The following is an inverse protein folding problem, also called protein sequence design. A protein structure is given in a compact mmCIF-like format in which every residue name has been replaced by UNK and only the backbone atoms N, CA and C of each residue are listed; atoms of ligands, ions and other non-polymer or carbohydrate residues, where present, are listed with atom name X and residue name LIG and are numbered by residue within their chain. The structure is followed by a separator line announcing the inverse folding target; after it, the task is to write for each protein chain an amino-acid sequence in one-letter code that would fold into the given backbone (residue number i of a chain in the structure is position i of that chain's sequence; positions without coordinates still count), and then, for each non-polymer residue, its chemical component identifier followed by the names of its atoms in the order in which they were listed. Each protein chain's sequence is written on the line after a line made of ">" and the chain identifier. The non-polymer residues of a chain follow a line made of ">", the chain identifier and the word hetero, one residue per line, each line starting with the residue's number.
data_IF_133868073681
#
_entry.id   IF_133868073681
#
_cell.length_a   1.000
_cell.length_b   1.000
_cell.length_c   1.000
_cell.angle_alpha   90.00
_cell.angle_beta   90.00
_cell.angle_gamma   90.00
#
_symmetry.space_group_name_H-M   'P 1'
#
loop_
_entity.id
_entity.type
_entity.pdbx_description
1 polymer ?
#
# COMPACT_ATOMS: atom_id res chain seq x y z
N UNK A 1 23.94 -4.53 -2.71
CA UNK A 1 22.59 -4.16 -3.45
C UNK A 1 23.25 -3.48 -4.72
N UNK A 2 22.97 -3.87 -6.13
CA UNK A 2 23.65 -3.47 -6.99
C UNK A 2 22.70 -2.43 -7.64
N UNK A 3 23.34 -1.10 -8.52
CA UNK A 3 22.85 -0.16 -8.63
C UNK A 3 21.26 -0.09 -9.65
N UNK A 4 21.26 -1.10 -10.38
CA UNK A 4 19.65 -1.34 -10.89
C UNK A 4 18.89 -1.78 -10.82
N UNK A 5 18.95 -2.37 -9.35
CA UNK A 5 18.08 -3.29 -8.37
C UNK A 5 17.45 -1.43 -7.85
N UNK A 6 18.51 -0.57 -7.09
CA UNK A 6 17.70 0.59 -6.78
C UNK A 6 17.34 1.71 -7.60
N UNK A 7 17.51 1.27 -9.19
CA UNK A 7 16.49 2.12 -9.72
C UNK A 7 15.77 1.67 -10.21
N UNK A 8 15.15 -0.25 -10.46
CA UNK A 8 14.28 -0.80 -10.28
C UNK A 8 13.11 0.19 -9.21
N UNK A 9 13.23 -0.24 -8.49
CA UNK A 9 12.63 0.17 -6.85
C UNK A 9 11.77 1.44 -7.16
N UNK A 10 13.19 2.87 -7.64
CA UNK A 10 12.56 4.11 -7.63
C UNK A 10 11.29 4.35 -9.11
N UNK A 11 11.65 3.68 -9.71
CA UNK A 11 10.65 3.45 -11.14
C UNK A 11 9.56 3.02 -10.53
N UNK A 12 9.39 1.59 -10.05
CA UNK A 12 8.07 1.20 -9.76
C UNK A 12 7.30 2.29 -8.78
N UNK A 13 7.69 2.72 -7.68
CA UNK A 13 7.48 3.79 -6.98
C UNK A 13 6.78 4.80 -7.46
N UNK A 14 7.39 5.34 -8.64
CA UNK A 14 7.39 6.78 -9.05
C UNK A 14 6.01 6.55 -10.49
N UNK A 15 6.08 5.00 -10.66
CA UNK A 15 4.49 4.39 -11.34
C UNK A 15 3.19 4.42 -10.30
N UNK A 16 3.71 3.88 -9.30
CA UNK A 16 2.59 3.95 -8.20
C UNK A 16 1.70 5.28 -7.83
N UNK A 17 3.07 5.98 -7.68
CA UNK A 17 2.28 7.68 -7.38
C UNK A 17 1.64 7.73 -8.88
N UNK A 18 2.06 8.07 -10.07
CA UNK A 18 1.18 8.77 -11.11
C UNK A 18 -0.31 7.56 -11.03
N UNK A 19 -0.51 6.48 -10.38
CA UNK A 19 -1.02 5.46 -10.76
C UNK A 19 -2.27 5.47 -9.93
N UNK A 20 -1.72 6.34 -8.71
CA UNK A 20 -3.08 6.46 -7.43
C UNK A 20 -3.52 8.10 -7.90
N UNK A 21 -2.27 8.86 -8.11
CA UNK A 21 -3.02 10.32 -8.89
C UNK A 21 -3.63 10.07 -10.05
N UNK A 22 -4.01 8.91 -10.90
CA UNK A 22 -4.25 8.86 -11.94
C UNK A 22 -6.44 8.21 -11.28
N UNK A 23 -6.04 7.35 -10.13
CA UNK A 23 -7.19 7.34 -9.35
C UNK A 23 -7.56 8.64 -8.59
N UNK A 24 -7.48 9.39 -8.53
CA UNK A 24 -7.79 10.86 -7.30
C UNK A 24 -7.00 10.64 -6.33
N UNK A 25 -6.02 10.26 -5.70
CA UNK A 25 -5.60 10.33 -4.75
C UNK A 25 -4.26 11.02 -4.46
N UNK A 26 -3.54 12.46 -3.71
CA UNK A 26 -2.20 12.69 -4.14
C UNK A 26 -1.66 11.58 -2.99
N UNK A 27 -0.36 11.58 -3.66
CA UNK A 27 0.12 10.48 -3.27
C UNK A 27 1.67 10.94 -3.58
N UNK A 28 2.88 10.75 -2.57
CA UNK A 28 3.97 10.83 -2.57
C UNK A 28 5.06 9.65 -2.11
N UNK A 29 6.33 9.62 -3.12
CA UNK A 29 7.22 8.40 -2.97
C UNK A 29 7.58 9.32 -1.29
N UNK A 30 8.05 7.98 -0.46
CA UNK A 30 8.82 8.11 0.45
C UNK A 30 10.41 7.78 0.29
N UNK A 31 10.90 9.16 -0.42
CA UNK A 31 12.28 9.26 0.01
C UNK A 31 12.72 9.43 1.27
N UNK A 32 13.81 7.99 1.36
CA UNK A 32 14.64 7.70 2.40
C UNK A 32 15.39 8.99 2.64
N UNK A 33 14.73 9.70 3.48
CA UNK A 33 15.29 10.99 3.70
C UNK A 33 15.71 10.53 5.66
N UNK A 34 17.20 10.33 5.58
CA UNK A 34 18.08 10.10 6.55
C UNK A 34 17.63 9.27 7.62
N UNK A 35 18.00 7.68 6.97
CA UNK A 35 17.58 6.73 8.12
C UNK A 35 16.67 6.49 9.03
N UNK A 36 15.01 7.32 9.49
CA UNK A 36 14.10 7.01 9.59
C UNK A 36 12.94 6.35 9.07
N UNK A 37 12.68 5.16 9.59
CA UNK A 37 11.53 4.47 9.53
C UNK A 37 10.15 4.67 8.95
N UNK A 38 10.00 5.43 8.20
CA UNK A 38 8.70 5.57 7.53
C UNK A 38 8.18 4.22 6.74
N UNK A 39 7.41 3.74 7.20
CA UNK A 39 7.28 2.21 6.70
C UNK A 39 6.28 1.97 5.31
N UNK A 40 6.33 2.88 4.72
CA UNK A 40 5.42 2.52 3.31
C UNK A 40 6.78 3.08 2.17
N UNK A 41 6.99 2.90 1.28
CA UNK A 41 7.34 3.18 -0.32
C UNK A 41 6.56 4.45 -0.97
N UNK A 42 5.05 4.67 -0.81
CA UNK A 42 4.56 5.60 -1.25
C UNK A 42 3.61 5.96 0.03
N UNK A 43 3.34 7.18 0.34
CA UNK A 43 2.18 7.87 0.97
C UNK A 43 1.24 8.32 0.32
N UNK A 44 -0.06 8.52 1.16
CA UNK A 44 -1.53 9.23 0.82
C UNK A 44 -1.33 10.70 1.34
N UNK A 45 -1.00 11.84 1.06
CA UNK A 45 -0.82 13.21 1.71
C UNK A 45 -2.07 12.94 2.36
N UNK A 46 -3.55 12.68 1.92
CA UNK A 46 -4.62 12.99 2.70
C UNK A 46 -4.68 12.15 3.67
N UNK A 47 -3.89 10.54 3.68
CA UNK A 47 -4.38 9.91 4.48
C UNK A 47 -3.00 8.97 4.58
N UNK A 48 -1.99 9.74 5.55
CA UNK A 48 -0.62 9.00 5.84
C UNK A 48 -0.56 8.04 6.48
N UNK A 49 -1.52 7.64 7.05
CA UNK A 49 -1.77 6.02 8.04
C UNK A 49 -1.87 5.01 7.37
N UNK A 50 -2.83 4.87 5.87
CA UNK A 50 -2.68 4.08 4.97
C UNK A 50 -1.24 4.15 4.43
N UNK A 51 -0.83 2.86 4.56
CA UNK A 51 0.70 2.58 3.88
C UNK A 51 0.63 2.13 2.33
N UNK A 52 1.45 2.42 1.57
CA UNK A 52 1.37 1.64 0.55
C UNK A 52 2.64 1.74 0.09
N UNK A 53 2.66 0.02 0.35
CA UNK A 53 3.68 -0.93 -0.51
C UNK A 53 3.88 -1.03 -1.91
N UNK A 54 4.64 -1.18 -2.53
CA UNK A 54 4.98 -1.04 -4.05
C UNK A 54 6.27 -2.63 -4.65
N UNK A 55 5.38 -3.62 -5.44
CA UNK A 55 6.43 -4.22 -5.98
C UNK A 55 6.39 -4.75 -8.01
N UNK A 56 7.38 -4.29 -8.22
CA UNK A 56 7.48 -3.74 -9.91
C UNK A 56 8.09 -4.75 -10.73
N UNK A 57 7.84 -5.69 -11.65
CA UNK A 57 8.81 -5.96 -12.74
C UNK A 57 8.81 -7.86 -12.19
N UNK A 58 8.54 -8.11 -10.89
CA UNK A 58 8.43 -9.73 -10.74
C UNK A 58 7.41 -10.51 -11.95
N UNK A 59 7.58 -10.50 -12.87
CA UNK A 59 6.88 -11.15 -13.89
C UNK A 59 6.20 -12.64 -13.36
N UNK A 60 7.68 -13.26 -12.57
CA UNK A 60 7.08 -14.43 -12.59
C UNK A 60 6.49 -14.80 -11.30
N UNK A 61 6.20 -13.88 -10.85
CA UNK A 61 5.55 -14.26 -9.10
C UNK A 61 3.72 -14.10 -9.19
N UNK A 62 3.31 -15.48 -9.33
CA UNK A 62 1.61 -15.40 -9.44
C UNK A 62 1.12 -14.91 -7.67
N UNK A 63 0.03 -14.92 -8.08
CA UNK A 63 -0.74 -14.61 -6.49
C UNK A 63 -0.96 -15.97 -6.26
N UNK A 64 -0.63 -16.36 -4.54
CA UNK A 64 -0.77 -17.26 -3.84
C UNK A 64 0.32 -18.11 -3.58
N UNK A 65 1.76 -17.81 -4.81
CA UNK A 65 3.20 -18.04 -4.70
C UNK A 65 3.71 -18.06 -3.21
N UNK A 66 4.92 -18.53 -2.95
CA UNK A 66 5.69 -18.41 -1.75
C UNK A 66 6.28 -16.91 -1.62
N UNK A 67 6.43 -16.93 -3.03
CA UNK A 67 7.52 -15.43 -2.64
C UNK A 67 6.32 -14.36 -2.53
N UNK A 68 5.25 -14.34 -3.43
CA UNK A 68 3.76 -13.35 -2.93
C UNK A 68 3.36 -13.37 -1.63
N UNK A 69 3.38 -14.32 -0.66
CA UNK A 69 3.11 -14.38 0.47
C UNK A 69 4.16 -14.13 1.21
N UNK A 70 4.86 -13.91 1.09
CA UNK A 70 6.18 -13.33 1.67
C UNK A 70 5.99 -11.82 1.29
N UNK A 71 5.26 -11.24 0.18
CA UNK A 71 5.23 -9.52 0.52
C UNK A 71 4.21 -9.33 1.30
N UNK A 72 3.12 -10.22 1.47
CA UNK A 72 1.90 -9.75 2.14
C UNK A 72 2.01 -10.09 3.43
N UNK A 73 3.23 -11.07 4.24
CA UNK A 73 3.15 -11.26 5.44
C UNK A 73 4.63 -9.94 5.93
N UNK A 74 5.30 -9.82 4.95
CA UNK A 74 6.10 -8.40 5.03
C UNK A 74 4.97 -7.09 5.39
N UNK A 75 4.21 -7.15 4.54
CA UNK A 75 3.16 -5.88 4.71
C UNK A 75 2.16 -6.08 5.33
N UNK A 76 2.19 -6.92 6.02
CA UNK A 76 1.20 -6.95 7.41
C UNK A 76 2.22 -6.45 8.84
N UNK A 77 3.55 -7.29 8.70
CA UNK A 77 4.07 -7.14 9.91
C UNK A 77 4.42 -5.65 10.09
N UNK A 78 4.74 -5.12 9.15
CA UNK A 78 5.73 -3.75 9.31
C UNK A 78 4.93 -2.99 8.92
N UNK A 79 3.77 -2.96 9.90
CA UNK A 79 2.18 -1.92 9.73
C UNK A 79 1.17 -2.28 11.09
N UNK A 80 1.07 -1.32 12.07
CA UNK A 80 0.93 -1.15 13.49
C UNK A 80 -0.61 -1.44 13.33
N UNK A 81 -1.15 -1.18 12.03
CA UNK A 81 -2.61 -1.32 12.17
C UNK A 81 -3.41 -2.56 10.92
N UNK A 82 -4.12 -3.19 11.57
CA UNK A 82 -4.65 -4.84 11.01
C UNK A 82 -4.99 -4.24 9.64
N UNK A 83 -5.59 -3.36 9.31
CA UNK A 83 -5.94 -2.86 7.90
C UNK A 83 -5.59 -1.28 7.43
N UNK A 84 -4.65 -0.64 8.02
CA UNK A 84 -3.72 0.44 7.12
C UNK A 84 -3.54 0.41 6.01
N UNK A 85 -3.12 -0.65 5.62
CA UNK A 85 -1.65 -0.81 4.55
C UNK A 85 -2.19 -1.57 3.11
N UNK A 86 -1.85 -1.04 1.88
CA UNK A 86 -2.13 -1.89 0.74
C UNK A 86 -0.84 -1.65 0.00
N UNK A 87 -0.44 -2.86 -0.62
CA UNK A 87 0.59 -3.49 -1.43
C UNK A 87 -0.15 -3.79 -2.86
N UNK A 88 0.47 -2.55 -3.65
CA UNK A 88 0.45 -2.29 -5.19
C UNK A 88 1.21 -3.44 -5.99
N UNK A 89 1.03 -4.14 -6.79
CA UNK A 89 2.07 -5.07 -7.63
C UNK A 89 1.73 -4.41 -9.16
N UNK A 90 2.88 -4.24 -9.90
CA UNK A 90 2.86 -4.02 -11.00
C UNK A 90 3.78 -4.70 -11.99
N UNK A 91 3.51 -5.61 -12.93
CA UNK A 91 4.11 -6.58 -13.55
C UNK A 91 4.59 -5.74 -15.01
N UNK A 92 5.75 -6.00 -15.37
CA UNK A 92 6.23 -4.96 -16.38
C UNK A 92 5.95 -4.65 -17.50
N UNK A 93 4.91 -5.29 -18.08
CA UNK A 93 3.89 -4.82 -19.14
C UNK A 93 2.58 -5.34 -19.22
N UNK A 94 2.26 -5.40 -17.70
CA UNK A 94 0.76 -5.79 -17.23
C UNK A 94 0.50 -4.75 -16.40
N UNK A 95 -0.95 -5.17 -16.06
CA UNK A 95 -1.88 -4.06 -15.19
C UNK A 95 -1.53 -3.95 -13.61
N UNK A 96 -1.76 -2.91 -13.01
CA UNK A 96 -1.47 -3.20 -11.63
C UNK A 96 -2.58 -4.13 -10.60
N UNK A 97 -2.29 -4.61 -9.67
CA UNK A 97 -2.83 -5.55 -8.95
C UNK A 97 -2.88 -4.85 -7.52
N UNK A 98 -4.18 -4.95 -6.61
CA UNK A 98 -3.75 -4.33 -4.89
C UNK A 98 -4.23 -5.74 -4.23
N UNK A 99 -3.13 -5.63 -2.84
CA UNK A 99 -3.41 -6.72 -2.23
C UNK A 99 -3.67 -6.07 -0.53
N UNK A 100 -4.61 -6.16 0.12
CA UNK A 100 -5.19 -5.84 1.26
C UNK A 100 -5.90 -6.53 2.05
N UNK A 101 -5.86 -6.28 3.71
CA UNK A 101 -6.76 -7.05 4.38
C UNK A 101 -7.74 -5.96 4.52
N UNK A 102 -8.77 -6.64 4.52
CA UNK A 102 -10.56 -5.89 4.87
C UNK A 102 -11.60 -7.12 5.08
N UNK A 103 -12.15 -6.79 6.26
CA UNK A 103 -13.13 -7.49 7.08
C UNK A 103 -12.25 -9.28 7.38
N UNK A 104 -11.03 -9.03 8.02
CA UNK A 104 -10.35 -10.07 8.33
C UNK A 104 -9.95 -11.23 6.76
N UNK A 105 -10.24 -10.75 6.06
CA UNK A 105 -9.19 -11.36 4.50
C UNK A 105 -8.41 -10.57 4.09
N UNK A 106 -7.47 -11.60 3.27
CA UNK A 106 -6.39 -10.97 2.22
C UNK A 106 -7.51 -10.68 0.84
N UNK A 107 -7.98 -10.00 0.56
CA UNK A 107 -8.26 -9.59 -0.65
C UNK A 107 -6.99 -8.75 -1.89
N UNK A 108 -7.70 -9.65 -2.88
CA UNK A 108 -7.03 -9.56 -4.10
C UNK A 108 -7.64 -8.61 -5.70
N UNK A 109 -7.29 -7.68 -6.10
CA UNK A 109 -7.87 -6.76 -7.23
C UNK A 109 -7.26 -6.60 -7.98
N UNK A 110 -7.87 -6.86 -9.54
CA UNK A 110 -7.17 -6.56 -10.31
C UNK A 110 -7.89 -5.19 -11.49
N UNK A 111 -8.89 -4.82 -10.98
CA UNK A 111 -9.33 -4.29 -11.78
C UNK A 111 -8.99 -2.66 -10.96
N UNK A 112 -9.06 -1.11 -11.83
CA UNK A 112 -8.91 -0.06 -11.56
C UNK A 112 -9.95 0.71 -10.41
N UNK A 113 -11.09 -0.18 -10.77
CA UNK A 113 -12.55 0.80 -10.40
C UNK A 113 -12.78 -0.60 -9.03
N UNK A 114 -12.19 -1.65 -9.12
CA UNK A 114 -12.32 -2.49 -7.52
C UNK A 114 -11.37 -1.69 -6.51
N UNK A 115 -10.08 -1.33 -7.00
CA UNK A 115 -8.99 -0.81 -6.43
C UNK A 115 -9.43 0.32 -5.52
N UNK A 116 -9.67 1.45 -7.06
CA UNK A 116 -10.53 2.61 -6.45
C UNK A 116 -11.53 2.61 -4.67
N UNK A 117 -12.26 1.76 -5.56
CA UNK A 117 -13.60 1.93 -4.86
C UNK A 117 -13.26 0.71 -3.33
N UNK A 118 -12.21 0.23 -2.98
CA UNK A 118 -11.42 -0.47 -2.08
C UNK A 118 -10.56 -0.17 -1.36
N UNK A 119 -9.57 1.16 -1.90
CA UNK A 119 -9.05 2.27 -1.70
C UNK A 119 -9.93 2.87 -0.49
N UNK A 120 -10.82 3.82 -1.32
CA UNK A 120 -11.49 4.16 -0.41
C UNK A 120 -12.06 4.15 0.93
N UNK A 121 -12.33 2.95 0.33
CA UNK A 121 -13.28 2.14 1.68
C UNK A 121 -12.12 1.86 2.81
N UNK A 122 -10.66 1.84 2.48
CA UNK A 122 -9.87 1.40 3.72
C UNK A 122 -9.55 3.17 4.11
N UNK A 123 -9.42 4.14 3.63
CA UNK A 123 -9.09 5.26 3.84
C UNK A 123 -10.59 5.67 4.23
N UNK A 124 -11.87 5.47 4.54
CA UNK A 124 -12.40 5.68 5.54
C UNK A 124 -12.55 5.17 6.53
N UNK A 125 -12.12 3.71 6.90
CA UNK A 125 -12.26 3.12 7.91
C UNK A 125 -11.12 3.68 8.69
N UNK A 126 -9.91 4.42 8.21
CA UNK A 126 -9.01 4.56 8.97
C UNK A 126 -8.90 5.90 9.54
N UNK A 127 -10.17 6.84 8.82
CA UNK A 127 -10.80 8.30 9.34
C UNK A 127 -11.62 7.46 10.72
N UNK A 128 -12.91 7.05 10.62
CA UNK A 128 -13.27 6.33 11.55
C UNK A 128 -12.90 5.81 12.68
N UNK A 129 -11.56 5.21 12.40
CA UNK A 129 -10.65 4.36 13.40
C UNK A 129 -10.15 5.49 14.04
N UNK A 130 -9.72 6.28 13.88
CA UNK A 130 -9.30 7.69 14.28
C UNK A 130 -10.17 8.57 15.59
N UNK A 131 -11.08 8.61 15.07
CA UNK A 131 -12.14 9.46 15.37
C UNK A 131 -12.95 8.60 16.86
N UNK A 132 -12.87 7.33 16.63
CA UNK A 132 -12.86 6.22 17.61
C UNK A 132 -12.10 6.50 18.68
N UNK A 133 -10.51 6.37 18.32
CA UNK A 133 -9.60 6.50 19.61
C UNK A 133 -9.03 8.16 19.95
N UNK A 134 -9.84 8.86 19.59
CA UNK A 134 -9.76 10.10 20.47
C UNK A 134 -10.43 10.81 20.76
N UNK A 135 -11.84 10.25 21.01
CA UNK A 135 -12.92 10.09 22.14
C UNK A 135 -12.24 10.05 23.13
N UNK A 136 -12.12 10.69 24.36
CA UNK A 136 -11.70 10.69 25.58
C UNK A 136 -13.05 9.62 26.09
N UNK A 137 -12.63 8.55 27.19
CA UNK A 137 -13.47 7.60 27.44
C UNK A 137 -14.20 8.74 28.54
N UNK A 138 -15.49 8.59 28.33
CA UNK A 138 -16.18 9.85 29.14
C UNK A 138 -16.27 8.99 30.68
N UNK A 139 -15.97 8.99 31.50
CA UNK A 139 -15.44 8.49 32.79
C UNK A 139 -16.94 8.96 33.30
N UNK A 140 -17.94 7.78 33.68
CA UNK A 140 -18.93 8.09 34.25
C UNK A 140 -18.93 8.11 35.34
#
# INVERSE_FOLDING_TARGET
>A
MGKASRDKGARGERLAVKFLESLGFRAQRMAQRNGKNNSGDVILLDYPEVLVEVKYGMDHVHDGSKQWWKWVEQAEADHSSEDGWVLFRKRTRGPWSMVCRHAGFIVVLHSEGDMLSMLHQICLDEIDRRHRQRQPARRG
#
